data_IF_541716670473
#
_entry.id   IF_541716670473
#
_cell.length_a   1.000
_cell.length_b   1.000
_cell.length_c   1.000
_cell.angle_alpha   90.00
_cell.angle_beta   90.00
_cell.angle_gamma   90.00
#
_symmetry.space_group_name_H-M   'P 1'
#
loop_
_entity.id
_entity.type
_entity.pdbx_description
1 polymer ?
#
# COMPACT_ATOMS: atom_id res chain seq x y z
N UNK A 1 -15.67 10.01 -8.24
CA UNK A 1 -15.59 9.72 -6.55
C UNK A 1 -15.94 10.77 -5.90
N UNK A 2 -16.97 10.18 -4.73
CA UNK A 2 -17.83 10.99 -4.20
C UNK A 2 -18.90 11.95 -5.01
N UNK A 3 -18.96 11.03 -6.14
CA UNK A 3 -20.37 11.71 -7.25
C UNK A 3 -21.63 10.88 -6.07
N UNK A 4 -22.75 11.98 -5.78
CA UNK A 4 -24.00 11.70 -5.49
C UNK A 4 -24.60 10.99 -6.55
N UNK A 5 -25.50 9.82 -6.16
CA UNK A 5 -26.35 8.53 -6.59
C UNK A 5 -27.84 9.12 -6.78
N UNK A 6 -28.73 8.88 -7.39
CA UNK A 6 -29.85 9.11 -7.55
C UNK A 6 -30.25 8.78 -6.19
N UNK A 7 -31.20 9.18 -5.35
CA UNK A 7 -32.34 8.36 -4.56
C UNK A 7 -33.07 7.37 -4.61
N UNK A 8 -33.29 6.62 -3.86
CA UNK A 8 -34.12 5.38 -4.04
C UNK A 8 -34.79 5.98 -4.57
N UNK A 9 -35.84 6.55 -4.22
CA UNK A 9 -37.20 6.84 -5.06
C UNK A 9 -36.83 7.05 -6.42
N UNK A 10 -35.53 8.12 -6.99
CA UNK A 10 -35.49 8.45 -8.06
C UNK A 10 -34.95 7.21 -9.35
N UNK A 11 -34.54 6.02 -8.29
CA UNK A 11 -34.35 4.80 -9.07
C UNK A 11 -35.12 3.92 -8.76
N UNK A 12 -35.99 3.94 -8.74
CA UNK A 12 -37.56 3.31 -8.40
C UNK A 12 -38.49 3.78 -9.91
N UNK A 13 -38.44 5.13 -10.26
CA UNK A 13 -39.09 5.75 -10.82
C UNK A 13 -38.10 5.89 -12.47
N UNK A 14 -37.19 5.66 -12.14
CA UNK A 14 -36.00 5.47 -13.45
C UNK A 14 -36.08 4.27 -13.80
N UNK A 15 -36.18 3.06 -12.80
CA UNK A 15 -35.62 1.23 -13.66
C UNK A 15 -37.39 0.78 -13.21
N UNK A 16 -38.74 1.06 -13.12
CA UNK A 16 -39.65 0.51 -12.85
C UNK A 16 -39.75 -0.36 -11.96
N UNK A 17 -38.69 -0.74 -10.47
CA UNK A 17 -38.12 -1.66 -10.26
C UNK A 17 -38.87 -1.12 -8.62
N UNK A 18 -39.42 -2.79 -7.86
CA UNK A 18 -39.46 -2.42 -6.36
C UNK A 18 -38.78 -1.76 -5.51
N UNK A 19 -39.43 -0.97 -4.77
CA UNK A 19 -38.32 -0.27 -3.80
C UNK A 19 -37.17 -1.17 -2.76
N UNK A 20 -38.23 -2.39 -2.80
CA UNK A 20 -37.21 -3.46 -1.97
C UNK A 20 -36.10 -4.01 -2.82
N UNK A 21 -36.27 -4.05 -4.02
CA UNK A 21 -34.92 -4.77 -4.93
C UNK A 21 -34.01 -3.83 -5.24
N UNK A 22 -34.46 -2.06 -5.26
CA UNK A 22 -33.44 -0.94 -5.42
C UNK A 22 -32.43 -0.78 -4.15
N UNK A 23 -33.40 -1.46 -3.30
CA UNK A 23 -32.66 -1.24 -1.53
C UNK A 23 -31.51 -2.44 -1.44
N UNK A 24 -32.11 -3.51 -2.02
CA UNK A 24 -30.83 -4.57 -2.04
C UNK A 24 -30.20 -4.25 -2.57
N UNK A 25 -30.06 -3.64 -4.13
CA UNK A 25 -28.95 -4.03 -4.74
C UNK A 25 -28.32 -2.96 -4.11
N UNK A 26 -28.68 -1.23 -3.92
CA UNK A 26 -27.61 -0.62 -3.34
C UNK A 26 -27.22 -1.15 -1.88
N UNK A 27 -27.65 -1.87 -0.83
CA UNK A 27 -27.22 -2.78 0.11
C UNK A 27 -25.57 -3.36 -0.69
N UNK A 28 -26.17 -4.19 -1.41
CA UNK A 28 -24.84 -5.28 -2.19
C UNK A 28 -24.09 -4.74 -2.59
N UNK A 29 -24.48 -3.24 -3.66
CA UNK A 29 -22.95 -2.38 -3.55
C UNK A 29 -22.42 -1.88 -2.81
N UNK A 30 -22.60 -1.85 -1.53
CA UNK A 30 -22.04 -1.09 -0.43
C UNK A 30 -21.53 -2.02 0.58
N UNK A 31 -21.99 -3.02 0.62
CA UNK A 31 -21.28 -4.33 0.99
C UNK A 31 -20.00 -4.45 0.04
N UNK A 32 -19.70 -3.98 -1.21
CA UNK A 32 -18.70 -4.56 -1.95
C UNK A 32 -17.93 -3.77 -1.82
N UNK A 33 -18.05 -2.18 -1.39
CA UNK A 33 -17.56 -1.10 -1.11
C UNK A 33 -17.13 -0.11 -2.30
N UNK A 34 -18.44 -0.40 -3.37
CA UNK A 34 -18.47 0.25 -4.77
C UNK A 34 -18.99 1.66 -4.45
N UNK A 35 -20.09 1.46 -3.53
CA UNK A 35 -20.48 3.02 -2.72
C UNK A 35 -20.45 2.84 -1.67
N UNK A 36 -20.89 4.49 -0.89
CA UNK A 36 -20.84 4.76 0.42
C UNK A 36 -22.54 4.83 0.98
N UNK A 37 -23.07 4.74 1.87
CA UNK A 37 -24.14 5.19 2.37
C UNK A 37 -23.63 6.18 3.65
N UNK A 38 -24.69 7.17 2.96
CA UNK A 38 -24.18 8.05 4.45
C UNK A 38 -25.57 8.64 4.96
N UNK A 39 -26.18 7.99 6.28
CA UNK A 39 -27.30 8.04 6.80
C UNK A 39 -28.30 9.29 6.64
N UNK A 40 -29.12 9.78 6.28
CA UNK A 40 -29.74 10.72 6.14
C UNK A 40 -29.54 11.89 4.97
N UNK A 41 -28.35 11.52 4.09
CA UNK A 41 -28.12 12.19 3.20
C UNK A 41 -28.13 11.82 1.99
N UNK A 42 -27.44 10.39 1.89
CA UNK A 42 -27.42 9.94 0.61
C UNK A 42 -26.18 8.63 0.44
N UNK A 43 -26.44 8.00 -1.25
CA UNK A 43 -25.29 7.25 -1.59
C UNK A 43 -24.26 8.09 -2.43
N UNK A 44 -23.41 7.40 -1.94
CA UNK A 44 -22.19 8.43 -3.10
C UNK A 44 -21.02 7.07 -3.57
N UNK A 45 -20.88 7.16 -4.86
CA UNK A 45 -19.51 6.51 -5.37
C UNK A 45 -18.64 6.01 -4.51
N UNK A 46 -18.35 5.17 -4.15
CA UNK A 46 -16.94 5.01 -3.20
C UNK A 46 -15.79 5.21 -3.72
N UNK A 47 -14.58 5.59 -3.05
CA UNK A 47 -13.41 5.95 -3.67
C UNK A 47 -12.93 4.44 -3.80
N UNK A 48 -12.44 4.51 -4.94
CA UNK A 48 -11.71 2.65 -5.37
C UNK A 48 -10.44 2.61 -4.45
N UNK A 49 -10.76 1.63 -3.56
CA UNK A 49 -9.48 0.78 -3.16
C UNK A 49 -8.25 0.74 -3.95
N UNK A 50 -7.41 1.12 -3.97
CA UNK A 50 -6.35 0.50 -4.59
C UNK A 50 -5.83 -0.78 -4.11
N UNK A 51 -5.70 -1.81 -5.12
CA UNK A 51 -6.09 -3.75 -4.90
C UNK A 51 -4.23 -3.90 -5.44
N UNK A 52 -3.80 -4.92 -4.79
CA UNK A 52 -2.59 -5.21 -4.86
C UNK A 52 -2.72 -6.98 -4.62
N UNK A 53 -1.81 -7.80 -5.20
CA UNK A 53 -2.21 -9.17 -4.73
C UNK A 53 -1.33 -9.74 -3.63
N UNK A 54 -2.24 -10.25 -3.00
CA UNK A 54 -1.22 -11.09 -1.55
C UNK A 54 -0.19 -11.73 -1.64
N UNK A 55 -0.21 -13.07 -2.62
CA UNK A 55 1.00 -13.48 -2.91
C UNK A 55 2.04 -13.43 -3.78
N UNK A 56 1.86 -11.95 -4.51
CA UNK A 56 3.27 -11.75 -5.23
C UNK A 56 3.58 -10.20 -5.02
N UNK A 57 5.47 -10.32 -5.34
CA UNK A 57 6.16 -8.88 -4.84
C UNK A 57 5.89 -8.26 -6.34
N UNK A 58 4.85 -7.20 -5.94
CA UNK A 58 4.73 -5.98 -6.79
C UNK A 58 5.58 -4.68 -6.40
N UNK A 59 6.38 -3.97 -7.99
CA UNK A 59 6.22 -2.43 -7.52
C UNK A 59 5.00 -1.81 -7.36
N UNK A 60 4.97 -0.86 -6.01
CA UNK A 60 3.68 -0.24 -6.23
C UNK A 60 3.21 1.34 -6.98
N UNK A 61 4.83 1.38 -7.76
CA UNK A 61 4.34 2.50 -8.93
C UNK A 61 4.10 1.52 -10.52
N UNK A 62 4.20 0.62 -10.48
CA UNK A 62 3.26 -0.54 -11.55
C UNK A 62 2.05 -0.60 -11.62
N UNK A 63 1.61 -1.30 -10.04
CA UNK A 63 0.31 -1.39 -9.49
C UNK A 63 -0.02 -0.06 -9.91
N UNK A 64 -0.08 1.36 -9.83
CA UNK A 64 -0.41 2.31 -10.07
C UNK A 64 -0.43 2.93 -10.89
N UNK A 65 0.29 2.68 -11.75
CA UNK A 65 0.30 2.25 -13.14
C UNK A 65 -0.85 1.50 -14.25
N UNK A 66 -0.72 0.10 -13.64
CA UNK A 66 -1.58 -0.61 -14.26
C UNK A 66 -2.75 0.10 -14.19
N UNK A 67 -3.28 0.33 -13.01
CA UNK A 67 -4.65 1.40 -13.18
C UNK A 67 -5.20 2.43 -14.10
N UNK A 68 -3.91 2.83 -14.31
CA UNK A 68 -4.03 4.42 -15.18
C UNK A 68 -3.68 5.21 -14.55
N UNK A 69 -3.19 5.40 -13.09
CA UNK A 69 -2.95 6.26 -12.64
C UNK A 69 -1.45 6.51 -12.57
N UNK A 70 -1.58 8.21 -12.27
CA UNK A 70 -0.18 8.48 -12.11
C UNK A 70 0.56 8.14 -10.49
N UNK A 71 1.57 7.70 -10.26
CA UNK A 71 2.61 7.81 -9.44
C UNK A 71 3.29 8.42 -9.49
N UNK A 72 3.57 8.99 -8.20
CA UNK A 72 4.68 10.26 -7.65
C UNK A 72 5.06 9.86 -6.26
N UNK A 73 6.22 10.19 -6.06
CA UNK A 73 6.95 9.80 -4.28
C UNK A 73 7.15 10.98 -3.86
N UNK A 74 7.45 11.32 -2.40
CA UNK A 74 8.10 12.47 -1.43
C UNK A 74 9.17 11.38 -0.69
N UNK A 75 10.43 11.44 -0.83
CA UNK A 75 11.15 11.05 0.04
C UNK A 75 11.67 11.39 1.43
N UNK A 76 11.50 10.97 2.27
CA UNK A 76 11.12 11.62 4.02
C UNK A 76 12.69 11.26 4.28
N UNK A 77 13.46 10.10 3.96
CA UNK A 77 14.84 10.04 4.53
C UNK A 77 15.51 9.12 3.58
N UNK A 78 16.24 8.88 3.32
CA UNK A 78 17.54 8.18 2.45
C UNK A 78 19.02 8.75 3.11
N UNK A 79 19.87 7.26 3.60
CA UNK A 79 20.49 7.39 3.87
C UNK A 79 21.34 6.32 5.10
N UNK A 80 22.38 6.18 5.42
CA UNK A 80 22.87 5.03 5.99
C UNK A 80 22.92 5.33 7.87
N UNK A 81 22.69 4.28 8.68
CA UNK A 81 22.32 4.49 9.67
C UNK A 81 23.09 3.04 10.37
N UNK A 82 23.29 2.81 12.06
CA UNK A 82 23.95 1.92 12.36
C UNK A 82 22.45 0.98 12.37
N UNK A 83 22.46 -0.34 11.68
CA UNK A 83 21.78 -0.97 12.52
C UNK A 83 21.43 -1.56 13.93
N UNK A 84 20.29 -1.22 14.48
CA UNK A 84 19.66 -1.83 15.77
C UNK A 84 19.98 -3.32 15.87
N UNK A 85 19.67 -4.05 16.58
CA UNK A 85 19.55 -5.28 17.54
C UNK A 85 18.86 -6.17 16.08
N UNK A 86 17.61 -6.14 16.29
CA UNK A 86 16.03 -6.42 15.18
C UNK A 86 16.75 -6.35 14.09
N UNK A 87 16.79 -5.06 13.18
CA UNK A 87 17.58 -5.25 11.72
C UNK A 87 18.93 -5.68 11.36
N UNK A 88 19.69 -5.77 12.74
CA UNK A 88 21.47 -6.71 12.41
C UNK A 88 21.09 -8.16 12.63
N UNK A 89 20.29 -8.45 13.48
CA UNK A 89 19.60 -9.67 13.18
C UNK A 89 19.25 -10.62 12.26
N UNK A 90 17.97 -9.47 11.59
CA UNK A 90 17.39 -10.09 10.35
C UNK A 90 18.37 -10.01 9.22
N UNK A 91 19.13 -8.76 9.15
CA UNK A 91 19.51 -8.89 7.53
C UNK A 91 20.98 -9.42 7.78
N UNK A 92 21.66 -9.99 8.67
CA UNK A 92 22.38 -10.98 9.14
C UNK A 92 23.93 -10.19 8.92
N UNK A 93 23.86 -8.81 9.82
CA UNK A 93 25.30 -7.60 9.00
C UNK A 93 25.41 -7.76 10.92
N UNK A 94 24.53 -7.80 11.68
CA UNK A 94 25.08 -7.70 13.07
C UNK A 94 24.96 -6.21 13.69
N UNK A 95 24.93 -6.01 15.00
CA UNK A 95 24.04 -4.71 15.54
C UNK A 95 25.28 -3.58 15.07
N UNK A 96 24.97 -2.60 15.20
CA UNK A 96 26.02 -1.65 15.24
C UNK A 96 26.61 -1.61 13.90
N UNK A 97 26.46 -2.30 12.32
CA UNK A 97 26.80 -2.39 11.20
C UNK A 97 25.82 -1.32 10.89
N UNK A 98 26.63 -0.92 9.46
CA UNK A 98 26.13 0.48 8.28
C UNK A 98 25.21 -0.75 7.69
N UNK A 99 24.13 0.20 7.72
CA UNK A 99 22.76 -0.43 7.37
C UNK A 99 22.10 0.79 6.05
N UNK A 100 21.62 0.67 5.08
CA UNK A 100 20.95 1.82 3.98
C UNK A 100 19.48 1.69 4.30
N UNK A 101 18.99 3.09 4.68
CA UNK A 101 17.63 3.04 4.97
C UNK A 101 16.90 4.26 4.11
N UNK A 102 15.60 3.98 3.77
CA UNK A 102 14.73 4.92 2.83
C UNK A 102 13.73 4.91 3.48
N UNK A 103 13.17 6.17 3.37
CA UNK A 103 11.55 6.47 4.23
C UNK A 103 10.91 7.31 3.20
N UNK A 104 10.19 6.58 2.54
CA UNK A 104 9.08 6.86 0.77
C UNK A 104 7.85 6.78 1.02
N UNK A 105 7.37 8.06 0.86
CA UNK A 105 5.40 8.22 0.48
C UNK A 105 5.50 8.06 -0.80
N UNK A 106 4.45 7.11 -1.38
CA UNK A 106 4.26 6.81 -2.29
C UNK A 106 2.70 7.39 -2.78
N UNK A 107 2.55 8.07 -3.83
CA UNK A 107 1.48 8.95 -4.07
C UNK A 107 0.61 7.85 -5.19
N UNK A 108 -0.70 7.89 -5.07
CA UNK A 108 -1.53 8.05 -6.55
C UNK A 108 -2.08 9.05 -6.72
N UNK A 109 -1.99 9.98 -7.89
CA UNK A 109 -2.67 11.11 -8.23
C UNK A 109 -2.28 12.06 -7.52
N UNK A 110 -1.52 12.04 -6.21
CA UNK A 110 -1.25 12.99 -5.45
C UNK A 110 -1.63 12.58 -3.56
N UNK A 111 -2.35 11.53 -4.17
CA UNK A 111 -2.99 11.33 -2.91
C UNK A 111 -2.14 10.24 -2.04
N UNK A 112 -1.63 10.23 -0.54
CA UNK A 112 -0.48 9.26 -0.54
C UNK A 112 -1.30 8.25 -0.28
N UNK A 113 -0.62 6.86 -0.49
CA UNK A 113 -1.35 5.11 -0.56
C UNK A 113 -0.20 4.28 0.21
N UNK A 114 0.88 4.51 0.02
CA UNK A 114 1.80 4.08 0.98
C UNK A 114 3.00 4.79 1.45
N UNK A 115 3.00 4.30 2.61
CA UNK A 115 4.71 4.96 3.65
C UNK A 115 5.51 3.55 3.51
N UNK A 116 6.66 3.38 3.16
CA UNK A 116 7.63 2.88 3.17
C UNK A 116 8.81 3.18 3.94
N UNK A 117 9.08 2.12 5.13
CA UNK A 117 10.51 2.47 5.55
C UNK A 117 10.97 0.81 5.61
N UNK A 118 12.25 1.17 5.09
CA UNK A 118 12.40 0.01 3.83
C UNK A 118 14.67 0.30 4.82
N UNK A 119 14.70 -1.18 5.17
CA UNK A 119 16.07 -1.01 5.63
C UNK A 119 17.44 -2.42 4.60
N UNK A 120 18.53 -1.62 4.18
CA UNK A 120 19.05 -2.84 3.16
C UNK A 120 19.95 -2.95 3.11
N UNK A 121 20.59 -4.26 3.45
CA UNK A 121 22.71 -4.26 3.34
C UNK A 121 22.94 -3.86 2.09
N UNK A 122 23.88 -3.07 2.28
CA UNK A 122 25.03 -2.34 1.84
C UNK A 122 25.86 -3.32 0.91
N UNK A 123 25.76 -4.65 1.48
CA UNK A 123 26.61 -5.48 0.52
C UNK A 123 25.95 -5.86 -0.78
N UNK A 124 24.95 -5.68 -0.83
CA UNK A 124 23.86 -6.65 -2.12
C UNK A 124 23.41 -4.71 -2.95
N UNK A 125 23.56 -3.79 -2.27
CA UNK A 125 22.75 -2.82 -2.91
C UNK A 125 24.21 -1.51 -2.87
N UNK A 126 24.96 -1.70 -3.67
CA UNK A 126 25.76 -0.46 -3.99
C UNK A 126 25.50 0.38 -4.82
N UNK A 127 25.80 1.88 -4.43
CA UNK A 127 24.87 3.00 -4.97
C UNK A 127 23.43 3.19 -4.69
N UNK A 128 22.84 2.45 -3.80
CA UNK A 128 21.47 2.17 -3.55
C UNK A 128 21.05 4.32 -2.45
N UNK A 129 22.07 4.51 -1.58
CA UNK A 129 21.92 5.92 -1.73
C UNK A 129 22.39 7.06 -2.92
N UNK A 130 22.89 6.93 -3.84
CA UNK A 130 23.28 7.63 -5.12
C UNK A 130 21.63 7.52 -5.92
N UNK A 131 20.84 6.96 -5.27
CA UNK A 131 19.65 6.95 -6.60
C UNK A 131 18.76 8.22 -5.71
N UNK A 132 18.22 8.85 -7.03
CA UNK A 132 16.54 9.62 -7.15
C UNK A 132 15.65 8.90 -6.77
N UNK A 133 15.10 8.77 -5.45
CA UNK A 133 13.51 8.03 -5.29
C UNK A 133 12.32 9.03 -5.52
N UNK A 134 12.94 9.98 -6.16
CA UNK A 134 11.82 11.01 -6.15
C UNK A 134 11.23 10.57 -8.12
N UNK A 135 12.41 9.87 -9.02
CA UNK A 135 12.34 9.15 -10.22
C UNK A 135 11.86 7.63 -10.71
N UNK A 136 12.02 6.85 -9.02
CA UNK A 136 11.92 5.59 -8.97
C UNK A 136 11.41 5.01 -8.00
N UNK A 137 11.43 3.78 -7.51
CA UNK A 137 11.41 3.07 -6.53
C UNK A 137 12.49 2.29 -5.77
N UNK A 138 12.57 2.44 -4.40
CA UNK A 138 13.58 1.65 -3.82
C UNK A 138 13.65 -0.04 -4.53
N UNK A 139 12.02 -0.71 -4.86
CA UNK A 139 12.25 -1.67 -5.25
C UNK A 139 12.48 -2.09 -6.44
N UNK A 140 12.02 -0.63 -7.87
CA UNK A 140 12.80 -1.50 -8.76
C UNK A 140 14.02 -0.98 -9.13
N UNK A 141 14.51 -0.15 -8.19
CA UNK A 141 16.20 -0.62 -7.98
C UNK A 141 16.79 -2.18 -7.70
N UNK A 142 16.36 -2.17 -6.27
CA UNK A 142 16.81 -3.32 -6.00
C UNK A 142 16.43 -4.87 -6.39
N UNK A 143 15.51 -4.60 -7.34
CA UNK A 143 15.30 -5.99 -8.16
C UNK A 143 16.29 -5.67 -9.80
N UNK A 144 17.00 -4.44 -9.98
CA UNK A 144 17.76 -4.37 -10.97
C UNK A 144 19.08 -4.89 -10.27
N UNK A 145 19.69 -4.81 -9.44
CA UNK A 145 20.76 -4.73 -8.94
C UNK A 145 21.17 -6.39 -7.65
N UNK A 146 20.30 -6.48 -7.44
CA UNK A 146 19.91 -7.99 -6.51
C UNK A 146 18.30 -8.40 -6.71
N UNK A 147 18.13 -9.31 -8.22
CA UNK A 147 17.10 -10.01 -8.52
C UNK A 147 16.77 -11.33 -7.51
N UNK A 148 15.32 -10.58 -7.40
CA UNK A 148 14.30 -11.22 -6.35
C UNK A 148 14.36 -13.12 -7.19
N UNK A 149 15.07 -13.31 -5.49
CA UNK A 149 14.63 -14.91 -5.93
C UNK A 149 13.75 -15.48 -5.11
N UNK A 150 13.20 -14.70 -3.92
CA UNK A 150 12.17 -15.13 -2.96
C UNK A 150 11.58 -13.72 -2.17
N UNK A 151 10.18 -13.58 -1.92
CA UNK A 151 9.66 -12.66 -1.03
C UNK A 151 8.69 -12.99 0.06
N UNK A 152 8.76 -12.76 0.79
CA UNK A 152 7.79 -13.30 2.40
C UNK A 152 6.96 -11.56 2.73
N UNK A 153 5.66 -12.20 3.14
CA UNK A 153 4.31 -10.91 3.54
C UNK A 153 4.34 -11.49 4.78
N UNK A 154 4.66 -10.72 5.72
CA UNK A 154 2.96 -10.67 7.01
C UNK A 154 2.59 -9.37 7.14
N UNK A 155 1.28 -9.75 7.28
CA UNK A 155 0.10 -8.55 7.05
C UNK A 155 -0.32 -8.58 8.10
N UNK A 156 -0.55 -7.00 9.14
CA UNK A 156 -1.28 -6.92 10.40
C UNK A 156 -2.08 -5.49 10.12
N UNK A 157 -3.36 -6.00 10.81
CA UNK A 157 -3.92 -4.60 10.95
C UNK A 157 -3.51 -3.70 12.14
N UNK A 158 -3.14 -2.19 12.11
CA UNK A 158 -2.77 -1.68 12.90
C UNK A 158 -2.94 0.01 13.05
N UNK A 159 -2.89 0.33 13.97
CA UNK A 159 -2.98 2.13 14.24
C UNK A 159 -1.57 2.76 14.01
N UNK A 160 -1.45 3.98 12.79
CA UNK A 160 -0.35 4.73 12.25
C UNK A 160 -0.22 5.08 13.94
N UNK A 161 1.29 5.46 13.44
CA UNK A 161 1.99 6.76 14.78
C UNK A 161 1.27 8.00 14.40
N UNK A 162 1.53 8.60 15.19
CA UNK A 162 0.79 10.04 14.93
C UNK A 162 2.12 10.71 13.48
N UNK A 163 3.41 10.23 13.76
CA UNK A 163 3.87 10.77 12.56
C UNK A 163 3.87 10.25 11.63
N UNK A 164 3.44 8.51 11.42
CA UNK A 164 3.33 7.72 10.32
C UNK A 164 1.36 8.68 9.30
N UNK A 165 0.67 8.64 10.29
CA UNK A 165 -0.25 9.70 10.34
C UNK A 165 -0.39 11.00 9.63
N UNK A 166 0.71 11.42 9.67
CA UNK A 166 0.78 13.26 9.39
C UNK A 166 1.58 13.23 7.79
N UNK A 167 2.94 11.53 8.19
CA UNK A 167 3.25 11.37 6.66
C UNK A 167 2.23 10.68 5.57
N UNK A 168 0.98 10.49 5.65
CA UNK A 168 0.03 9.60 5.02
C UNK A 168 -1.45 10.53 4.81
N UNK A 169 -1.18 11.88 5.76
CA UNK A 169 -2.50 12.10 5.51
C UNK A 169 -4.05 11.15 6.07
N UNK A 170 -3.39 10.60 6.77
CA UNK A 170 -4.21 9.16 7.66
C UNK A 170 -5.00 9.99 9.01
N UNK A 171 -6.43 9.57 8.87
CA UNK A 171 -6.49 9.84 10.53
C UNK A 171 -6.13 8.57 11.40
N UNK A 172 -5.94 9.50 12.58
CA UNK A 172 -5.41 8.50 13.98
C UNK A 172 -6.02 7.32 14.41
N UNK A 173 -7.17 7.18 14.39
CA UNK A 173 -8.36 6.09 14.41
C UNK A 173 -8.91 5.22 13.13
N UNK A 174 -8.28 5.82 11.89
CA UNK A 174 -8.02 4.80 10.77
C UNK A 174 -7.17 3.61 10.99
N UNK A 175 -8.01 2.34 10.74
CA UNK A 175 -7.69 1.07 10.87
C UNK A 175 -5.98 1.30 9.82
N UNK A 176 -5.06 1.26 9.94
CA UNK A 176 -3.95 0.85 8.52
C UNK A 176 -3.76 -0.69 8.51
N UNK A 177 -3.14 -1.15 7.02
CA UNK A 177 -2.60 -2.20 6.75
C UNK A 177 -1.24 -2.47 6.90
N UNK A 178 -0.33 -3.08 7.77
CA UNK A 178 1.16 -3.02 7.69
C UNK A 178 1.38 -4.54 7.28
N UNK A 179 2.27 -4.34 6.00
CA UNK A 179 3.23 -5.40 5.46
C UNK A 179 4.46 -5.30 5.67
N UNK A 180 4.97 -6.25 6.30
CA UNK A 180 6.17 -6.52 6.86
C UNK A 180 6.98 -7.32 5.33
N UNK A 181 7.80 -7.06 4.74
CA UNK A 181 8.47 -7.71 3.57
C UNK A 181 9.73 -7.77 3.38
N UNK A 182 9.78 -8.87 3.35
CA UNK A 182 11.40 -9.72 3.06
C UNK A 182 11.71 -9.61 1.81
N UNK A 183 12.76 -9.88 1.93
CA UNK A 183 13.19 -9.88 -0.06
C UNK A 183 14.48 -10.46 0.16
N UNK A 184 14.92 -11.44 -0.75
CA UNK A 184 16.08 -12.00 -0.89
C UNK A 184 16.45 -12.26 -2.10
N UNK A 185 17.81 -12.28 -2.88
CA UNK A 185 18.39 -12.70 -3.62
C UNK A 185 19.18 -13.89 -3.75
N UNK A 186 18.72 -15.08 -4.07
CA UNK A 186 19.42 -16.49 -3.75
C UNK A 186 19.00 -16.86 -2.25
N UNK A 187 19.89 -16.81 -1.47
CA UNK A 187 19.63 -17.34 -0.43
C UNK A 187 19.82 -15.64 0.96
N UNK A 188 20.78 -15.02 -0.10
CA UNK A 188 20.88 -13.49 1.08
C UNK A 188 19.49 -12.81 1.29
N UNK A 189 19.58 -12.48 2.37
CA UNK A 189 18.31 -11.25 2.65
C UNK A 189 18.62 -9.77 1.95
N UNK A 190 18.02 -9.13 1.78
CA UNK A 190 19.11 -8.07 0.65
C UNK A 190 18.05 -6.51 1.17
N UNK A 191 16.68 -6.88 1.62
CA UNK A 191 16.26 -5.82 1.94
C UNK A 191 15.21 -6.36 3.34
N UNK A 192 14.71 -5.33 4.44
CA UNK A 192 13.39 -6.01 4.97
C UNK A 192 12.57 -4.45 5.04
N UNK A 193 11.27 -4.32 4.63
CA UNK A 193 10.17 -3.43 4.60
C UNK A 193 9.38 -2.97 5.32
N UNK A 194 8.98 -1.92 5.65
CA UNK A 194 7.22 -1.90 6.43
C UNK A 194 6.64 -1.01 5.38
N UNK A 195 5.61 -1.35 4.87
CA UNK A 195 4.97 -1.03 3.78
C UNK A 195 3.35 -0.64 4.65
N UNK A 196 3.50 0.48 5.24
CA UNK A 196 1.86 0.97 5.66
C UNK A 196 1.01 1.42 4.91
N UNK A 197 -0.31 0.94 4.66
CA UNK A 197 -0.97 1.72 3.86
C UNK A 197 -2.37 1.67 4.60
N UNK A 198 -3.10 2.90 4.39
CA UNK A 198 -4.33 3.68 4.77
C UNK A 198 -5.35 2.66 4.40
N UNK A 199 -6.37 1.96 5.39
CA UNK A 199 -7.30 1.12 5.44
C UNK A 199 -8.75 1.66 4.46
N UNK A 200 -8.87 2.70 4.21
CA UNK A 200 -9.81 3.23 3.61
C UNK A 200 -8.91 3.64 1.62
N UNK A 201 -7.66 3.34 1.42
CA UNK A 201 -7.31 3.62 0.35
C UNK A 201 -6.73 2.25 -0.33
N UNK A 202 -6.55 1.01 0.55
CA UNK A 202 -5.95 -0.05 -0.37
C UNK A 202 -6.03 -1.26 0.27
N UNK A 203 -6.35 -2.55 -0.26
CA UNK A 203 -6.66 -3.59 0.07
C UNK A 203 -5.53 -5.23 -0.43
N UNK A 204 -5.15 -5.55 0.20
CA UNK A 204 -4.66 -7.05 -0.47
C UNK A 204 -6.02 -8.38 -1.02
N UNK A 205 -5.86 -8.59 -2.30
CA UNK A 205 -6.72 -9.14 -3.04
C UNK A 205 -5.87 -10.72 -3.15
N UNK A 206 -6.50 -11.66 -2.76
CA UNK A 206 -6.06 -13.01 -3.56
C UNK A 206 -7.12 -14.02 -3.77
N UNK A 207 -6.70 -14.56 -5.13
CA UNK A 207 -7.91 -15.93 -5.55
C UNK A 207 -7.42 -16.28 -5.62
N UNK A 208 -7.51 -17.65 -5.11
CA UNK A 208 -7.42 -19.63 -4.08
C UNK A 208 -8.44 -20.21 -5.20
N UNK A 209 -7.88 -21.52 -6.18
CA UNK A 209 -8.82 -22.32 -7.01
C UNK A 209 -8.62 -23.54 -6.28
N UNK A 210 -9.88 -24.02 -5.54
CA UNK A 210 -10.07 -25.39 -4.88
C UNK A 210 -9.98 -26.69 -5.32
N UNK A 211 -9.38 -27.67 -5.58
CA UNK A 211 -9.47 -28.71 -5.89
C UNK A 211 -10.06 -29.65 -5.55
#
# INVERSE_FOLDING_TARGET
>A
EDDALPSESQFVDALGLSRMTVNRALRELAADGVIRRVMGVGSFVAPRKASSALLEVHDIADEVRARGRRHTTRVLFLGEEPADEHTGAHLGIGTGRPVFRSRVVHCEDGVPLQLEDRYVNPAFAPGYLDQDFTLGTPFAFLSKVAPLGRGEHIVEAVLASPQDCAALGADPAEPCLLVHRRTWSRDALVSIARLLHPGSRYRLEGAFATH
#
